data_IF_153564298411
#
_entry.id   IF_153564298411
#
_cell.length_a   1.000
_cell.length_b   1.000
_cell.length_c   1.000
_cell.angle_alpha   90.00
_cell.angle_beta   90.00
_cell.angle_gamma   90.00
#
_symmetry.space_group_name_H-M   'P 1'
#
loop_
_entity.id
_entity.type
_entity.pdbx_description
1 polymer ?
#
# COMPACT_ATOMS: atom_id res chain seq x y z
N UNK A 1 -9.82 -4.74 8.28
CA UNK A 1 -8.68 -4.89 7.26
C UNK A 1 -7.30 -4.87 8.36
N UNK A 2 -6.49 -6.16 8.14
CA UNK A 2 -5.41 -6.36 8.85
C UNK A 2 -4.53 -6.84 8.06
N UNK A 3 -3.58 -6.57 8.16
CA UNK A 3 -1.97 -7.15 7.32
C UNK A 3 -1.75 -8.75 8.25
N UNK A 4 -1.64 -9.91 7.57
CA UNK A 4 -2.38 -11.18 8.30
C UNK A 4 -1.08 -11.56 9.26
N UNK A 5 0.16 -10.77 9.04
CA UNK A 5 0.87 -11.37 10.19
C UNK A 5 1.59 -10.52 11.41
N UNK A 6 0.50 -9.13 11.50
CA UNK A 6 1.20 -8.31 12.47
C UNK A 6 -0.01 -7.86 12.95
N UNK A 7 -1.43 -7.79 12.23
CA UNK A 7 -2.70 -7.59 12.70
C UNK A 7 -3.49 -8.58 12.81
N UNK A 8 -3.29 -9.58 12.59
CA UNK A 8 -4.15 -10.62 12.30
C UNK A 8 -4.12 -10.92 14.35
N UNK A 9 -5.07 -11.27 15.08
CA UNK A 9 -5.63 -12.13 16.27
C UNK A 9 -5.68 -13.63 15.81
N UNK A 10 -4.81 -14.40 16.31
CA UNK A 10 -5.15 -15.91 16.01
C UNK A 10 -6.81 -16.39 16.36
N UNK A 11 -7.00 -15.96 17.12
CA UNK A 11 -8.02 -16.06 18.15
C UNK A 11 -9.66 -15.60 17.84
N UNK A 12 -9.49 -15.03 16.64
CA UNK A 12 -10.16 -14.86 15.38
C UNK A 12 -10.44 -15.26 14.07
N UNK A 13 -12.03 -15.79 13.89
CA UNK A 13 -11.97 -16.29 12.67
C UNK A 13 -11.38 -15.13 11.46
N UNK A 14 -11.15 -15.51 10.17
CA UNK A 14 -11.10 -14.52 8.85
C UNK A 14 -10.90 -15.01 7.98
N UNK A 15 -10.93 -14.09 6.91
CA UNK A 15 -10.87 -14.46 5.48
C UNK A 15 -10.13 -13.76 4.55
N UNK A 16 -9.38 -14.52 3.86
CA UNK A 16 -9.35 -13.83 2.88
C UNK A 16 -9.80 -13.21 1.65
N UNK A 17 -9.27 -11.69 1.20
CA UNK A 17 -10.30 -10.71 0.28
C UNK A 17 -9.54 -10.79 -1.15
N UNK A 18 -8.50 -10.32 -0.64
CA UNK A 18 -7.38 -10.30 -2.37
C UNK A 18 -6.16 -10.17 -2.06
N UNK A 19 -5.08 -10.39 -2.52
CA UNK A 19 -3.61 -9.94 -2.63
C UNK A 19 -3.52 -8.76 -3.51
N UNK A 20 -2.58 -7.69 -2.82
CA UNK A 20 -1.82 -6.70 -3.46
C UNK A 20 -0.29 -6.38 -3.40
N UNK A 21 0.15 -5.72 -4.44
CA UNK A 21 1.49 -5.69 -4.45
C UNK A 21 2.04 -3.94 -4.86
N UNK A 22 2.96 -3.73 -4.83
CA UNK A 22 3.46 -2.01 -4.13
C UNK A 22 3.82 -1.38 -5.88
N UNK A 23 3.77 -0.16 -5.85
CA UNK A 23 4.27 0.46 -7.17
C UNK A 23 5.31 1.57 -6.37
N UNK A 24 6.42 2.31 -7.35
CA UNK A 24 6.99 3.46 -7.33
C UNK A 24 6.00 4.37 -7.58
N UNK A 25 5.93 5.63 -7.15
CA UNK A 25 4.99 6.35 -7.04
C UNK A 25 5.66 7.67 -7.71
N UNK A 26 5.44 8.53 -8.66
CA UNK A 26 5.87 9.33 -8.72
C UNK A 26 4.98 10.81 -10.01
N UNK A 27 4.82 12.10 -9.98
CA UNK A 27 4.02 12.81 -10.61
C UNK A 27 4.29 12.79 -12.06
N UNK A 28 3.47 12.70 -12.83
CA UNK A 28 3.48 12.61 -14.53
C UNK A 28 4.87 13.45 -15.16
N UNK A 29 4.86 14.67 -14.20
CA UNK A 29 6.15 15.73 -14.97
C UNK A 29 7.38 15.61 -14.06
N UNK A 30 7.46 14.17 -13.26
CA UNK A 30 9.00 14.57 -12.21
C UNK A 30 10.12 13.94 -13.38
N UNK A 31 10.76 15.15 -13.65
CA UNK A 31 11.89 14.90 -14.56
C UNK A 31 13.50 13.72 -13.69
N UNK A 32 13.11 13.26 -12.65
CA UNK A 32 14.06 12.93 -11.73
C UNK A 32 14.50 11.56 -12.07
N UNK A 33 13.28 11.37 -12.26
CA UNK A 33 12.77 9.54 -12.27
C UNK A 33 12.02 9.17 -13.53
N UNK A 34 12.84 8.35 -14.77
CA UNK A 34 12.84 7.80 -15.66
C UNK A 34 11.84 6.39 -15.44
N UNK A 35 11.51 5.59 -16.69
CA UNK A 35 10.51 4.55 -16.66
C UNK A 35 10.78 3.61 -15.45
N UNK A 36 11.99 3.41 -15.32
CA UNK A 36 12.31 2.44 -14.06
C UNK A 36 13.19 3.56 -13.29
N UNK A 37 13.06 2.60 -11.77
CA UNK A 37 14.12 3.65 -10.85
C UNK A 37 14.86 2.23 -10.34
N UNK A 38 16.33 2.78 -9.98
CA UNK A 38 17.30 1.54 -9.49
C UNK A 38 17.32 1.94 -7.45
N UNK A 39 17.65 1.06 -7.12
CA UNK A 39 17.61 0.82 -5.73
C UNK A 39 18.38 2.25 -4.99
N UNK A 40 19.31 2.62 -5.99
CA UNK A 40 20.72 3.25 -5.73
C UNK A 40 19.96 4.75 -5.85
N UNK A 41 19.11 5.07 -7.12
CA UNK A 41 18.50 6.00 -7.64
C UNK A 41 17.42 6.50 -6.37
N UNK A 42 16.80 5.19 -5.96
CA UNK A 42 15.88 5.66 -5.55
C UNK A 42 15.94 6.21 -4.16
N UNK A 43 16.72 5.29 -3.04
CA UNK A 43 17.21 6.06 -1.99
C UNK A 43 17.72 7.47 -1.82
N UNK A 44 18.34 7.61 -2.62
CA UNK A 44 18.95 9.64 -3.28
C UNK A 44 17.79 10.28 -3.37
N UNK A 45 16.69 9.93 -3.57
CA UNK A 45 15.34 10.73 -3.86
C UNK A 45 14.63 11.09 -2.42
N UNK A 46 13.78 12.50 -3.06
CA UNK A 46 12.84 13.10 -1.87
C UNK A 46 11.83 11.80 -1.64
N UNK A 47 11.40 11.28 -0.68
CA UNK A 47 10.27 10.74 0.12
C UNK A 47 9.26 11.27 0.60
N UNK A 48 7.79 10.80 -0.32
CA UNK A 48 6.50 11.13 0.96
C UNK A 48 6.76 9.35 1.46
N UNK A 49 6.69 9.35 2.82
CA UNK A 49 6.31 7.88 3.30
C UNK A 49 5.44 8.04 4.75
N UNK A 50 4.78 6.32 4.05
CA UNK A 50 3.88 6.51 5.31
C UNK A 50 4.13 5.89 6.71
N UNK A 51 3.47 6.86 7.88
CA UNK A 51 3.68 6.33 9.14
C UNK A 51 2.56 6.44 9.51
N UNK A 52 1.85 5.10 10.50
CA UNK A 52 0.38 5.37 11.43
C UNK A 52 1.30 5.87 12.43
N UNK A 53 0.57 6.82 13.29
CA UNK A 53 0.58 7.53 14.47
C UNK A 53 0.63 6.14 15.72
N UNK A 54 0.23 5.42 15.88
CA UNK A 54 0.19 4.16 16.89
C UNK A 54 1.11 2.90 16.43
N UNK A 55 1.21 2.93 15.11
CA UNK A 55 1.78 1.29 14.55
C UNK A 55 3.51 1.65 14.30
N UNK A 56 3.88 3.06 13.52
CA UNK A 56 5.14 2.81 12.96
C UNK A 56 4.93 2.68 12.01
N UNK A 57 6.03 2.66 11.26
CA UNK A 57 6.08 2.63 9.81
C UNK A 57 5.54 1.54 8.86
N UNK A 58 4.80 1.91 7.95
CA UNK A 58 4.06 1.35 6.75
C UNK A 58 5.26 -0.40 6.52
N UNK A 59 4.58 -1.66 6.12
CA UNK A 59 5.48 -2.54 5.73
C UNK A 59 6.43 -1.97 4.61
N UNK A 60 6.19 -1.66 3.40
CA UNK A 60 6.67 -1.21 2.56
C UNK A 60 7.97 -0.06 3.15
N UNK A 61 7.44 0.67 3.75
CA UNK A 61 8.66 1.27 4.45
C UNK A 61 9.52 0.52 5.62
N UNK A 62 9.22 0.04 6.89
CA UNK A 62 10.23 -1.41 7.27
C UNK A 62 10.61 -2.19 6.56
N UNK A 63 10.62 -2.56 5.38
CA UNK A 63 10.73 -3.41 4.24
C UNK A 63 12.01 -2.93 3.48
N UNK A 64 12.14 -1.63 3.17
CA UNK A 64 12.71 -1.19 2.67
C UNK A 64 13.82 -0.53 3.55
N UNK A 65 13.73 -0.34 4.59
CA UNK A 65 14.77 -0.02 5.82
C UNK A 65 15.72 -1.08 5.57
N UNK A 66 15.75 -2.26 5.53
CA UNK A 66 16.50 -3.57 5.28
C UNK A 66 17.48 -2.75 4.37
N UNK A 67 16.87 -2.18 3.36
CA UNK A 67 18.39 -2.02 2.00
C UNK A 67 19.19 -1.12 2.65
N UNK A 68 19.15 -0.41 3.70
CA UNK A 68 19.63 0.93 4.03
C UNK A 68 18.76 2.05 4.34
N UNK A 69 19.21 2.67 5.61
CA UNK A 69 18.37 3.72 6.21
C UNK A 69 18.49 5.13 5.84
N UNK A 70 19.49 5.59 4.69
CA UNK A 70 19.54 6.83 4.10
C UNK A 70 18.88 7.67 3.27
N UNK A 71 17.23 6.68 2.94
CA UNK A 71 15.98 7.56 2.66
C UNK A 71 15.99 8.48 3.30
N UNK A 72 16.40 9.79 2.49
CA UNK A 72 15.45 11.60 2.62
C UNK A 72 13.86 11.03 2.86
N UNK A 73 13.49 11.03 3.33
CA UNK A 73 11.73 11.24 4.12
C UNK A 73 11.88 13.10 4.57
N UNK A 74 10.74 13.22 3.08
CA UNK A 74 10.73 15.18 3.25
C UNK A 74 9.40 15.29 3.88
N UNK A 75 8.64 14.23 3.69
CA UNK A 75 6.99 14.43 4.05
C UNK A 75 6.82 13.01 4.27
N UNK A 76 6.36 13.17 6.31
CA UNK A 76 5.60 11.92 6.78
C UNK A 76 3.75 11.92 6.10
N UNK A 77 3.44 10.93 5.72
CA UNK A 77 1.80 11.28 5.43
C UNK A 77 1.00 10.29 6.35
N UNK A 78 0.13 10.71 6.98
CA UNK A 78 -0.74 9.58 8.25
C UNK A 78 -2.07 8.34 7.58
N UNK A 79 -1.88 8.97 5.73
CA UNK A 79 -2.57 7.65 5.16
C UNK A 79 -1.71 7.76 3.55
N UNK A 80 -2.19 6.59 2.74
CA UNK A 80 -1.72 6.04 1.68
C UNK A 80 -3.01 6.73 0.66
N UNK A 81 -3.75 7.72 1.23
CA UNK A 81 -4.63 8.34 0.42
C UNK A 81 -4.28 9.86 0.06
N UNK A 82 -3.59 10.63 1.29
CA UNK A 82 -2.65 11.30 1.30
C UNK A 82 -1.30 11.94 0.09
N UNK A 83 -0.69 10.27 -0.29
CA UNK A 83 0.36 10.68 -1.08
C UNK A 83 0.37 10.93 -2.26
N UNK A 84 -0.59 11.20 -3.33
CA UNK A 84 -0.72 11.57 -4.67
C UNK A 84 -0.65 12.86 -4.80
N UNK A 85 -1.67 13.79 -3.48
CA UNK A 85 -1.43 15.34 -3.69
C UNK A 85 -0.05 15.78 -3.07
N UNK A 86 0.74 15.03 -2.18
CA UNK A 86 1.96 15.25 -1.97
C UNK A 86 3.04 15.06 -3.27
N UNK A 87 2.72 14.21 -3.75
CA UNK A 87 3.48 13.87 -5.08
C UNK A 87 3.39 14.87 -6.10
N UNK A 88 2.22 15.32 -6.28
CA UNK A 88 1.76 16.41 -7.83
C UNK A 88 2.44 17.60 -7.72
N UNK A 89 2.85 17.88 -8.80
CA UNK A 89 3.97 18.98 -8.60
C UNK A 89 5.15 19.25 -8.08
N UNK A 90 5.95 17.83 -8.05
CA UNK A 90 7.22 17.45 -7.45
C UNK A 90 7.99 16.91 -7.85
N UNK A 91 9.11 16.16 -7.22
CA UNK A 91 10.18 15.39 -7.95
C UNK A 91 10.44 14.24 -6.49
N UNK A 92 9.28 14.04 -5.07
CA UNK A 92 9.13 13.34 -4.95
C UNK A 92 8.82 11.76 -5.54
N UNK A 93 9.01 10.75 -4.58
CA UNK A 93 9.01 9.48 -4.71
C UNK A 93 8.06 8.97 -3.64
N UNK A 94 7.03 8.14 -3.58
CA UNK A 94 6.63 6.94 -2.65
C UNK A 94 6.57 5.58 -3.26
N UNK A 95 6.16 4.65 -1.87
CA UNK A 95 5.87 3.95 -2.66
C UNK A 95 3.61 3.40 -1.88
N UNK A 96 3.30 2.97 -3.11
CA UNK A 96 1.84 2.50 -2.72
C UNK A 96 1.48 1.28 -3.20
N UNK A 97 0.25 0.76 -2.23
CA UNK A 97 -0.27 -0.16 -2.96
C UNK A 97 -0.95 -0.10 -4.40
N UNK A 98 -0.68 -1.27 -5.15
CA UNK A 98 -0.83 -0.97 -7.04
C UNK A 98 -2.10 -0.72 -7.05
N UNK A 99 -3.39 -1.36 -6.56
CA UNK A 99 -4.23 -0.87 -6.61
C UNK A 99 -5.29 0.70 -6.44
N UNK A 100 -4.70 1.16 -5.24
CA UNK A 100 -4.73 2.22 -4.66
C UNK A 100 -4.22 3.11 -5.33
N UNK A 101 -2.50 3.04 -6.15
CA UNK A 101 -2.03 4.12 -6.75
C UNK A 101 -2.17 4.13 -8.84
N UNK A 102 -3.26 2.89 -8.79
CA UNK A 102 -4.19 2.77 -10.40
C UNK A 102 -5.55 3.97 -10.13
N UNK A 103 -5.80 3.22 -8.87
CA UNK A 103 -6.96 4.41 -8.78
C UNK A 103 -6.81 5.99 -9.05
N UNK A 104 -5.49 6.38 -8.16
CA UNK A 104 -5.20 7.99 -8.38
C UNK A 104 -4.77 7.87 -9.58
N UNK A 105 -3.87 7.67 -10.25
CA UNK A 105 -3.20 7.83 -11.31
C UNK A 105 -4.26 7.50 -12.42
N UNK A 106 -5.95 6.70 -12.26
CA UNK A 106 -6.99 7.37 -13.74
C UNK A 106 -7.28 9.19 -12.87
N UNK A 107 -7.25 9.70 -12.30
CA UNK A 107 -7.61 10.85 -11.91
C UNK A 107 -6.44 12.18 -11.77
N UNK A 108 -5.69 11.69 -11.42
CA UNK A 108 -3.91 12.43 -11.33
C UNK A 108 -2.84 12.42 -12.22
N UNK A 109 -2.37 13.09 -12.75
CA UNK A 109 -0.80 12.72 -13.50
C UNK A 109 0.08 12.01 -12.76
N UNK A 110 -0.30 10.85 -12.21
CA UNK A 110 0.81 10.63 -11.54
C UNK A 110 1.62 8.84 -12.85
N UNK A 111 2.72 8.78 -12.68
CA UNK A 111 2.94 7.52 -12.92
C UNK A 111 3.53 6.60 -12.20
N UNK A 112 3.54 5.26 -12.82
CA UNK A 112 3.31 4.21 -11.60
C UNK A 112 4.98 3.26 -12.09
N UNK A 113 5.54 2.89 -11.45
CA UNK A 113 6.92 2.51 -11.90
C UNK A 113 6.87 1.03 -10.78
N UNK A 114 7.57 0.13 -11.43
CA UNK A 114 7.79 -0.95 -10.65
C UNK A 114 8.51 -0.40 -9.52
N UNK A 115 8.71 -1.10 -8.28
CA UNK A 115 9.28 -1.21 -6.98
C UNK A 115 10.76 -1.21 -7.34
N UNK A 116 11.64 -0.51 -6.80
CA UNK A 116 13.36 -0.53 -7.13
C UNK A 116 13.75 -2.29 -6.61
N UNK A 117 12.90 -2.79 -5.78
CA UNK A 117 13.31 -4.17 -4.86
C UNK A 117 12.05 -4.88 -5.24
N UNK A 118 12.20 -6.44 -5.02
CA UNK A 118 10.75 -7.24 -5.40
C UNK A 118 10.30 -6.94 -3.34
N UNK A 119 9.16 -6.19 -3.70
CA UNK A 119 8.40 -6.07 -2.10
C UNK A 119 7.31 -7.56 -1.83
N UNK A 120 7.40 -8.06 -0.45
CA UNK A 120 6.64 -9.19 -0.66
C UNK A 120 4.70 -8.29 -1.16
N UNK A 121 4.02 -9.54 -1.79
CA UNK A 121 2.92 -9.30 -1.72
C UNK A 121 1.90 -9.10 -0.52
N UNK A 122 0.82 -8.11 -0.04
CA UNK A 122 0.40 -8.25 0.78
C UNK A 122 -1.02 -8.55 0.88
N UNK A 123 -1.44 -9.43 1.62
CA UNK A 123 -2.85 -10.17 1.89
C UNK A 123 -3.99 -9.45 2.54
N UNK A 124 -4.56 -8.91 2.02
CA UNK A 124 -5.66 -8.44 2.79
C UNK A 124 -6.55 -9.52 3.16
N UNK A 125 -7.20 -9.30 4.48
CA UNK A 125 -8.48 -9.64 4.84
C UNK A 125 -9.22 -9.74 5.79
N UNK A 126 -10.02 -10.04 5.71
CA UNK A 126 -11.88 -9.51 6.23
C UNK A 126 -11.06 -10.20 8.01
N UNK A 127 -11.20 -10.21 9.02
CA UNK A 127 -11.17 -10.67 10.14
C UNK A 127 -12.89 -9.86 11.05
N UNK A 128 -13.02 -11.03 11.98
CA UNK A 128 -14.29 -10.58 12.60
C UNK A 128 -14.07 -11.15 14.66
N UNK A 129 -14.63 -10.78 15.24
CA UNK A 129 -14.87 -11.10 16.61
C UNK A 129 -15.34 -12.53 16.38
N UNK A 130 -14.92 -13.58 17.38
CA UNK A 130 -15.89 -14.79 17.50
C UNK A 130 -17.37 -14.78 17.86
N UNK A 131 -17.59 -14.20 18.71
CA UNK A 131 -19.00 -13.90 18.91
C UNK A 131 -19.83 -13.61 18.04
N UNK A 132 -19.38 -12.56 16.82
CA UNK A 132 -20.22 -12.56 15.83
C UNK A 132 -20.30 -13.25 14.37
N UNK A 133 -19.87 -14.48 14.88
CA UNK A 133 -19.64 -15.74 13.47
C UNK A 133 -21.46 -16.40 13.06
N UNK A 134 -22.00 -16.18 14.08
CA UNK A 134 -23.30 -16.55 13.81
C UNK A 134 -24.30 -15.95 13.65
N UNK A 135 -23.82 -14.54 13.76
CA UNK A 135 -24.99 -13.09 13.17
C UNK A 135 -25.03 -13.13 11.87
N UNK A 136 -26.48 -13.17 11.05
CA UNK A 136 -26.86 -13.49 9.50
C UNK A 136 -26.52 -12.35 9.11
N UNK A 137 -26.75 -11.49 9.69
CA UNK A 137 -26.38 -10.02 9.21
C UNK A 137 -24.55 -9.56 8.64
N UNK A 138 -24.11 -10.20 9.76
CA UNK A 138 -22.29 -9.08 9.44
C UNK A 138 -22.06 -10.70 8.54
N UNK A 139 -23.04 -12.02 8.74
CA UNK A 139 -22.12 -12.85 7.73
C UNK A 139 -22.63 -12.75 6.42
N UNK A 140 -23.70 -11.85 5.90
CA UNK A 140 -24.44 -11.51 4.40
C UNK A 140 -23.28 -10.50 4.52
N UNK A 141 -23.09 -9.35 5.15
CA UNK A 141 -22.41 -8.62 4.51
C UNK A 141 -20.62 -9.28 4.64
N UNK A 142 -19.77 -10.02 5.31
CA UNK A 142 -18.72 -11.24 5.23
C UNK A 142 -19.07 -11.48 3.41
N UNK A 143 -19.79 -12.17 3.26
CA UNK A 143 -19.97 -12.80 2.15
C UNK A 143 -20.05 -11.93 0.83
N UNK A 144 -20.78 -10.88 0.71
CA UNK A 144 -20.59 -9.91 -0.04
C UNK A 144 -19.42 -9.16 -0.60
N UNK A 145 -18.60 -8.92 0.88
CA UNK A 145 -17.32 -8.37 0.65
C UNK A 145 -16.40 -9.38 0.11
N UNK A 146 -16.02 -10.30 0.03
CA UNK A 146 -15.56 -11.27 -0.31
C UNK A 146 -15.57 -11.90 -1.68
N UNK A 147 -17.25 -12.00 -2.29
CA UNK A 147 -18.12 -12.28 -3.55
C UNK A 147 -17.16 -10.73 -4.40
N UNK A 148 -17.35 -9.73 -3.90
CA UNK A 148 -16.94 -8.44 -4.61
C UNK A 148 -15.35 -8.47 -4.51
N UNK A 149 -14.89 -8.76 -3.86
CA UNK A 149 -13.29 -8.86 -4.19
C UNK A 149 -12.70 -10.19 -4.78
N UNK A 150 -13.73 -10.89 -5.22
CA UNK A 150 -13.44 -12.22 -6.34
C UNK A 150 -13.41 -11.86 -7.01
N UNK A 151 -14.61 -11.09 -7.85
CA UNK A 151 -14.94 -10.87 -9.09
C UNK A 151 -13.68 -9.81 -9.87
N UNK A 152 -12.98 -9.59 -9.15
CA UNK A 152 -12.01 -8.39 -9.51
C UNK A 152 -10.23 -9.28 -9.40
N UNK A 153 -10.55 -9.90 -10.42
CA UNK A 153 -9.19 -10.94 -10.55
C UNK A 153 -7.96 -9.94 -10.90
N UNK A 154 -6.86 -10.03 -10.00
CA UNK A 154 -5.66 -9.48 -10.56
C UNK A 154 -5.65 -8.90 -11.60
N UNK A 155 -5.78 -8.25 -13.12
CA UNK A 155 -4.92 -8.35 -14.09
C UNK A 155 -3.68 -8.05 -14.39
#
# INVERSE_FOLDING_TARGET
>A
LAMPDVYHSPDHPSAHLFSDDYRAVVWGGNTQVGDTVTLEEFLKLKHVAVRFSNVGPSFEGWFIERFGNDRLIEITAGSYSAVPFLLNGTNRIALMHRKLAETFAAMMPLRLLPPPVEIPHVNEALQWHVYNDSDECLRWVRNHLIRLMGEHPPS
#
